data_IF_830970195546
#
_entry.id   IF_830970195546
#
_cell.length_a   1.000
_cell.length_b   1.000
_cell.length_c   1.000
_cell.angle_alpha   90.00
_cell.angle_beta   90.00
_cell.angle_gamma   90.00
#
_symmetry.space_group_name_H-M   'P 1'
#
loop_
_entity.id
_entity.type
_entity.pdbx_description
1 polymer ?
#
# COMPACT_ATOMS: atom_id res chain seq x y z
N UNK A 1 -2.76 53.19 -10.67
CA UNK A 1 -2.87 54.96 -10.14
C UNK A 1 -3.25 55.38 -9.26
N UNK A 2 -2.55 55.27 -7.85
CA UNK A 2 -2.67 56.75 -6.90
C UNK A 2 -1.70 56.37 -5.63
N UNK A 3 -1.03 57.22 -5.68
CA UNK A 3 0.57 57.33 -5.29
C UNK A 3 0.37 57.93 -3.55
N UNK A 4 1.41 57.61 -2.80
CA UNK A 4 2.19 57.98 -1.56
C UNK A 4 1.23 58.58 -0.27
N UNK A 5 1.74 58.27 0.36
CA UNK A 5 3.10 58.39 1.86
C UNK A 5 2.71 59.63 2.78
N UNK A 6 2.73 59.47 3.59
CA UNK A 6 3.26 60.43 5.11
C UNK A 6 4.07 59.78 5.85
N UNK A 7 5.21 59.89 6.41
CA UNK A 7 6.24 59.65 7.40
C UNK A 7 5.86 59.65 8.66
N UNK A 8 6.24 58.48 9.63
CA UNK A 8 7.17 58.74 10.97
C UNK A 8 6.84 59.22 11.96
N UNK A 9 6.85 58.19 12.78
CA UNK A 9 7.12 58.85 14.21
C UNK A 9 7.73 57.77 15.41
N UNK A 10 9.04 57.91 15.54
CA UNK A 10 9.75 57.16 16.80
C UNK A 10 9.99 56.08 17.14
N UNK A 11 10.75 55.19 16.86
CA UNK A 11 10.85 53.99 17.97
C UNK A 11 11.16 54.71 19.95
N UNK A 12 10.39 53.47 20.30
CA UNK A 12 11.04 53.16 21.82
C UNK A 12 11.29 52.28 21.94
N UNK A 13 12.28 51.25 21.88
CA UNK A 13 13.44 50.75 22.79
C UNK A 13 12.65 49.53 23.24
N UNK A 14 12.23 48.49 22.74
CA UNK A 14 12.73 47.08 24.11
C UNK A 14 13.28 45.83 23.32
N UNK A 15 14.59 46.64 23.39
CA UNK A 15 15.88 45.52 23.89
C UNK A 15 15.59 44.76 24.55
N UNK A 16 14.17 44.00 24.26
CA UNK A 16 14.34 42.72 25.22
C UNK A 16 13.33 41.02 24.53
N UNK A 17 13.38 40.86 23.04
CA UNK A 17 12.93 39.85 22.30
C UNK A 17 13.68 38.85 21.80
N UNK A 18 15.20 39.31 21.75
CA UNK A 18 16.61 38.23 21.25
C UNK A 18 16.98 37.36 22.13
N UNK A 19 15.75 36.61 22.89
CA UNK A 19 16.17 35.19 23.50
C UNK A 19 15.06 34.77 23.93
N UNK A 20 14.86 33.55 22.69
CA UNK A 20 14.29 32.30 22.86
C UNK A 20 14.27 31.75 21.38
N UNK A 21 14.71 30.66 21.63
CA UNK A 21 14.09 29.32 20.10
C UNK A 21 14.71 29.63 18.63
N UNK A 22 16.53 29.31 19.05
CA UNK A 22 17.12 28.96 17.96
C UNK A 22 16.41 27.84 17.45
N UNK A 23 15.52 27.45 16.76
CA UNK A 23 15.07 25.94 16.13
C UNK A 23 15.41 26.91 14.17
N UNK A 24 16.41 25.42 13.88
CA UNK A 24 16.74 25.60 12.53
C UNK A 24 15.75 25.24 11.81
N UNK A 25 15.17 25.75 10.84
CA UNK A 25 13.66 24.91 10.14
C UNK A 25 13.93 23.78 9.23
N UNK A 26 15.50 23.46 8.87
CA UNK A 26 15.82 21.84 8.81
C UNK A 26 15.49 20.85 9.46
N UNK A 27 15.47 20.62 10.76
CA UNK A 27 15.98 20.03 11.91
C UNK A 27 14.53 19.64 12.13
N UNK A 28 13.30 20.31 12.62
CA UNK A 28 12.55 19.44 12.81
C UNK A 28 11.86 18.65 11.29
N UNK A 29 11.74 19.48 10.07
CA UNK A 29 11.54 18.37 8.77
C UNK A 29 12.32 16.86 8.84
N UNK A 30 13.65 16.82 9.51
CA UNK A 30 14.57 15.60 9.26
C UNK A 30 14.38 15.18 10.88
N UNK A 31 13.57 15.35 12.11
CA UNK A 31 13.01 14.55 12.79
C UNK A 31 11.78 13.77 12.99
N UNK A 32 10.58 14.88 12.10
CA UNK A 32 9.40 14.15 11.93
C UNK A 32 9.48 12.70 10.82
N UNK A 33 10.48 13.21 9.74
CA UNK A 33 10.81 12.45 8.98
C UNK A 33 11.23 11.01 9.71
N UNK A 34 12.19 11.41 10.32
CA UNK A 34 13.11 10.08 11.53
C UNK A 34 11.93 9.16 11.74
N UNK A 35 11.47 9.94 12.84
CA UNK A 35 9.81 9.33 13.51
C UNK A 35 9.08 8.67 12.76
N UNK A 36 8.61 9.31 11.10
CA UNK A 36 8.13 8.49 10.33
C UNK A 36 8.54 7.51 9.58
N UNK A 37 9.90 7.24 9.31
CA UNK A 37 11.00 6.47 9.08
C UNK A 37 11.02 4.76 10.38
N UNK A 38 11.13 5.33 11.42
CA UNK A 38 11.03 4.37 12.37
C UNK A 38 9.42 3.34 12.73
N UNK A 39 8.80 4.55 12.42
CA UNK A 39 7.11 3.93 12.43
C UNK A 39 7.27 3.39 11.04
N UNK A 40 7.86 3.40 10.05
CA UNK A 40 7.80 2.14 8.67
C UNK A 40 7.76 1.08 9.58
N UNK A 41 6.65 -0.19 9.08
CA UNK A 41 7.42 -1.51 9.09
C UNK A 41 8.67 -1.87 8.87
N UNK A 42 8.92 -2.95 9.55
CA UNK A 42 10.23 -3.13 8.45
C UNK A 42 10.17 -4.41 7.77
N UNK A 43 10.94 -4.14 6.52
CA UNK A 43 11.20 -5.00 5.25
C UNK A 43 10.74 -6.49 5.41
N UNK A 44 10.66 -6.91 6.55
CA UNK A 44 10.35 -8.37 6.78
C UNK A 44 8.72 -8.13 6.99
N UNK A 45 8.44 -7.18 7.73
CA UNK A 45 6.81 -6.86 8.26
C UNK A 45 6.61 -6.75 6.86
N UNK A 46 6.78 -5.69 5.92
CA UNK A 46 5.80 -5.04 4.13
C UNK A 46 6.35 -6.12 3.33
N UNK A 47 6.96 -7.30 3.37
CA UNK A 47 6.89 -8.54 2.85
C UNK A 47 5.90 -9.56 3.19
N UNK A 48 5.46 -9.50 4.41
CA UNK A 48 4.66 -10.02 5.30
C UNK A 48 3.42 -10.00 4.72
N UNK A 49 3.13 -8.61 5.20
CA UNK A 49 1.85 -7.67 4.28
C UNK A 49 1.44 -7.65 2.58
N UNK A 50 2.27 -7.70 2.18
CA UNK A 50 2.12 -8.25 1.08
C UNK A 50 1.61 -9.43 0.47
N UNK A 51 2.10 -10.80 1.18
CA UNK A 51 1.66 -11.67 1.37
C UNK A 51 0.56 -12.29 1.80
N UNK A 52 0.31 -11.32 2.57
CA UNK A 52 -1.10 -11.69 3.39
C UNK A 52 -2.21 -11.41 2.42
N UNK A 53 -2.02 -10.41 1.92
CA UNK A 53 -3.23 -9.63 0.69
C UNK A 53 -3.33 -10.29 -0.21
N UNK A 54 -2.19 -11.51 -0.61
CA UNK A 54 -2.11 -12.52 -1.78
C UNK A 54 -3.19 -13.93 -1.04
N UNK A 55 -3.08 -14.22 -0.30
CA UNK A 55 -3.44 -15.53 0.30
C UNK A 55 -4.81 -15.63 -0.03
N UNK A 56 -5.91 -14.75 0.19
CA UNK A 56 -6.98 -15.13 -0.02
C UNK A 56 -7.27 -15.12 -1.66
N UNK A 57 -7.02 -13.98 -2.29
CA UNK A 57 -6.60 -14.06 -3.68
C UNK A 57 -5.93 -15.58 -4.32
N UNK A 58 -5.15 -16.06 -3.67
CA UNK A 58 -4.70 -17.35 -4.29
C UNK A 58 -5.62 -18.73 -3.93
N UNK A 59 -6.88 -18.59 -2.72
CA UNK A 59 -7.36 -19.83 -2.56
C UNK A 59 -8.40 -20.18 -3.58
N UNK A 60 -9.21 -21.32 -3.78
CA UNK A 60 -10.56 -21.26 -4.27
C UNK A 60 -11.73 -20.71 -4.58
N UNK A 61 -12.28 -20.37 -5.31
CA UNK A 61 -13.24 -19.97 -5.59
C UNK A 61 -14.44 -20.14 -4.08
N UNK A 62 -14.71 -21.29 -3.90
CA UNK A 62 -15.79 -21.67 -3.18
C UNK A 62 -14.86 -21.06 -1.27
N UNK A 63 -13.67 -20.79 -1.29
CA UNK A 63 -13.21 -20.68 -0.23
C UNK A 63 -12.87 -18.88 -0.38
N UNK A 64 -13.15 -18.59 -1.88
CA UNK A 64 -13.29 -16.97 -1.52
C UNK A 64 -14.82 -16.18 -1.04
N UNK A 65 -15.47 -17.26 -1.90
CA UNK A 65 -17.11 -16.75 -1.77
C UNK A 65 -17.72 -17.18 0.21
N UNK A 66 -17.00 -18.19 0.91
CA UNK A 66 -17.17 -18.58 2.37
C UNK A 66 -16.33 -17.88 3.12
N UNK A 67 -15.26 -16.72 2.55
CA UNK A 67 -14.41 -15.80 3.39
C UNK A 67 -15.55 -14.80 3.46
N UNK A 68 -15.88 -14.39 2.45
CA UNK A 68 -16.80 -12.95 2.15
C UNK A 68 -17.93 -12.81 2.62
N UNK A 69 -18.95 -13.66 2.72
CA UNK A 69 -19.84 -13.71 3.53
C UNK A 69 -19.91 -13.48 5.27
N UNK A 70 -18.96 -13.93 5.92
CA UNK A 70 -18.86 -13.78 7.14
C UNK A 70 -18.26 -12.39 7.51
N UNK A 71 -17.70 -11.75 6.76
CA UNK A 71 -16.91 -10.39 6.72
C UNK A 71 -18.04 -9.67 6.17
N UNK A 72 -18.93 -9.45 5.71
CA UNK A 72 -20.02 -8.59 4.94
C UNK A 72 -18.59 -7.95 3.92
N UNK A 73 -17.90 -8.22 3.29
CA UNK A 73 -17.48 -7.39 2.27
C UNK A 73 -17.42 -8.12 1.20
N UNK A 74 -17.34 -6.83 0.26
CA UNK A 74 -17.66 -7.01 -1.02
C UNK A 74 -16.45 -8.08 -1.39
N UNK A 75 -16.57 -8.29 -2.68
CA UNK A 75 -15.54 -9.62 -3.45
C UNK A 75 -14.43 -8.10 -3.76
N UNK A 76 -14.92 -6.91 -3.83
CA UNK A 76 -14.04 -5.97 -4.25
C UNK A 76 -13.04 -5.50 -3.43
N UNK A 77 -12.99 -6.13 -1.81
CA UNK A 77 -11.69 -5.63 -0.83
C UNK A 77 -10.79 -7.22 -0.89
N UNK A 78 -10.76 -7.98 -1.71
CA UNK A 78 -9.74 -8.65 -2.56
C UNK A 78 -8.83 -8.28 -2.78
N UNK A 79 -9.56 -7.03 -3.94
CA UNK A 79 -8.42 -6.38 -4.77
C UNK A 79 -7.85 -5.38 -4.42
N UNK A 80 -8.69 -4.07 -3.60
CA UNK A 80 -8.30 -3.24 -2.41
C UNK A 80 -7.37 -3.76 -1.11
N UNK A 81 -7.42 -4.54 -0.32
CA UNK A 81 -6.17 -4.86 0.34
C UNK A 81 -4.52 -5.12 -0.92
N UNK A 82 -5.06 -6.29 -2.11
CA UNK A 82 -4.08 -6.16 -2.80
C UNK A 82 -3.30 -4.80 -3.60
N UNK A 83 -4.14 -3.92 -3.89
CA UNK A 83 -4.23 -2.64 -4.45
C UNK A 83 -3.31 -1.68 -3.73
N UNK A 84 -3.91 -1.84 -2.28
CA UNK A 84 -2.73 -1.08 -1.32
C UNK A 84 -2.04 -1.80 -0.78
N UNK A 85 -1.46 -2.63 -0.49
CA UNK A 85 -0.26 -3.13 -0.61
C UNK A 85 0.95 -3.21 -1.75
N UNK A 86 0.72 -3.78 -2.79
CA UNK A 86 1.39 -3.83 -4.09
C UNK A 86 1.41 -2.60 -4.81
N UNK A 87 1.25 -1.31 -4.05
CA UNK A 87 1.05 0.20 -4.45
C UNK A 87 2.77 0.95 -3.76
N UNK A 88 3.28 -0.13 -2.37
CA UNK A 88 3.99 0.94 -1.88
C UNK A 88 5.10 -0.05 -1.01
N UNK A 89 4.89 -2.02 -0.96
CA UNK A 89 5.71 -2.57 -0.66
C UNK A 89 6.79 -2.90 -1.45
N UNK A 90 6.15 -3.16 -3.21
CA UNK A 90 7.53 -3.33 -3.81
C UNK A 90 8.39 -2.19 -4.05
N UNK A 91 7.89 -0.80 -3.93
CA UNK A 91 8.80 0.14 -3.59
C UNK A 91 9.43 0.53 -2.62
N UNK A 92 9.34 0.30 -1.46
CA UNK A 92 9.73 0.73 0.05
C UNK A 92 10.92 -0.63 0.14
N UNK A 93 10.67 -1.58 -0.14
CA UNK A 93 11.50 -2.98 -0.24
C UNK A 93 12.34 -2.66 -1.29
N UNK A 94 12.70 -2.46 -2.29
CA UNK A 94 13.62 -1.92 -3.79
C UNK A 94 14.45 -0.88 -2.94
N UNK A 95 14.06 -0.11 -2.46
CA UNK A 95 14.53 1.33 -1.86
C UNK A 95 15.41 0.58 -0.59
N UNK A 96 15.06 -0.22 0.16
CA UNK A 96 15.41 -0.24 1.46
C UNK A 96 16.81 -1.37 1.32
N UNK A 97 16.32 -2.84 0.62
CA UNK A 97 16.82 -3.75 0.28
C UNK A 97 16.91 -4.33 -1.28
N UNK A 98 17.22 -3.36 -2.09
CA UNK A 98 17.46 -3.74 -3.60
C UNK A 98 17.91 -5.29 -3.54
N UNK A 99 16.95 -5.72 -4.77
CA UNK A 99 16.87 -7.02 -5.03
C UNK A 99 16.82 -8.12 -4.07
N UNK A 100 16.11 -8.01 -3.23
CA UNK A 100 15.31 -8.13 -2.58
C UNK A 100 13.84 -9.51 -3.18
N UNK A 101 13.22 -8.41 -3.52
CA UNK A 101 12.34 -9.14 -4.50
C UNK A 101 12.26 -9.19 -5.61
N UNK A 102 12.21 -10.43 -6.17
CA UNK A 102 12.83 -10.89 -7.36
C UNK A 102 12.04 -10.44 -8.70
N UNK A 103 12.82 -10.32 -9.90
CA UNK A 103 12.21 -9.44 -10.93
C UNK A 103 11.05 -10.54 -11.92
N UNK A 104 10.54 -11.90 -11.30
CA UNK A 104 9.98 -12.51 -11.58
C UNK A 104 8.58 -12.15 -10.21
N UNK A 105 8.90 -12.02 -9.44
CA UNK A 105 7.72 -11.59 -7.98
C UNK A 105 7.24 -10.04 -8.99
N UNK A 106 7.92 -8.91 -9.31
CA UNK A 106 7.48 -7.84 -9.64
C UNK A 106 6.78 -7.97 -11.21
N UNK A 107 6.90 -9.14 -12.02
CA UNK A 107 6.29 -8.68 -12.93
C UNK A 107 4.58 -10.06 -12.54
N UNK A 108 4.37 -10.60 -12.09
CA UNK A 108 3.72 -11.80 -11.08
C UNK A 108 2.63 -10.03 -10.49
N UNK A 109 3.05 -9.46 -9.64
CA UNK A 109 2.29 -8.33 -8.97
C UNK A 109 1.96 -7.13 -10.29
N UNK A 110 2.37 -7.14 -10.97
CA UNK A 110 2.09 -6.35 -12.41
C UNK A 110 0.66 -6.96 -12.85
N UNK A 111 0.73 -8.17 -13.52
CA UNK A 111 0.19 -9.15 -14.35
C UNK A 111 -1.11 -9.06 -13.12
N UNK A 112 -1.04 -8.88 -11.63
CA UNK A 112 -2.37 -9.26 -10.92
C UNK A 112 -3.33 -7.74 -11.05
N UNK A 113 -2.46 -6.69 -11.09
CA UNK A 113 -2.86 -5.37 -11.22
C UNK A 113 -3.60 -5.18 -12.33
N UNK A 114 -3.10 -5.51 -13.61
CA UNK A 114 -3.55 -5.62 -14.35
C UNK A 114 -4.94 -6.44 -14.61
N UNK A 115 -5.01 -7.62 -14.34
CA UNK A 115 -5.59 -8.25 -14.65
C UNK A 115 -7.38 -7.83 -13.77
N UNK A 116 -6.85 -6.89 -12.42
CA UNK A 116 -7.93 -6.57 -11.59
C UNK A 116 -8.55 -5.49 -12.25
N UNK A 117 -7.39 -4.54 -13.03
CA UNK A 117 -7.87 -3.40 -13.71
C UNK A 117 -8.88 -3.81 -14.69
N UNK A 118 -8.63 -4.94 -15.45
CA UNK A 118 -9.42 -5.22 -16.54
C UNK A 118 -11.02 -5.68 -16.23
N UNK A 119 -11.19 -6.33 -14.62
CA UNK A 119 -11.92 -6.65 -14.58
C UNK A 119 -13.03 -5.53 -13.87
N UNK A 120 -12.44 -4.18 -13.65
CA UNK A 120 -12.98 -3.06 -12.99
C UNK A 120 -14.24 -2.30 -14.04
N UNK A 121 -14.43 -1.11 -13.08
CA UNK A 121 -15.60 -0.21 -14.10
C UNK A 121 -17.03 -0.80 -13.80
N UNK A 122 -18.00 0.02 -13.81
CA UNK A 122 -19.40 -0.39 -13.62
C UNK A 122 -19.64 -1.06 -14.61
N UNK A 123 -19.40 -1.31 -16.03
CA UNK A 123 -19.75 -2.23 -16.98
C UNK A 123 -19.37 -3.74 -16.78
N UNK A 124 -18.48 -4.16 -15.74
CA UNK A 124 -18.20 -5.25 -15.27
C UNK A 124 -18.49 -5.48 -13.54
N UNK A 125 -19.26 -4.89 -13.28
CA UNK A 125 -20.10 -4.95 -11.86
C UNK A 125 -20.31 -6.68 -11.31
N UNK A 126 -20.91 -6.89 -12.52
CA UNK A 126 -21.44 -8.74 -12.23
C UNK A 126 -20.30 -9.68 -12.00
N UNK A 127 -19.17 -9.21 -12.22
CA UNK A 127 -17.71 -10.04 -12.17
C UNK A 127 -16.99 -9.67 -10.73
N UNK A 128 -17.81 -8.52 -10.04
CA UNK A 128 -17.61 -8.86 -8.26
C UNK A 128 -18.24 -9.05 -7.59
N UNK A 129 -18.84 -10.15 -7.72
CA UNK A 129 -20.09 -11.20 -7.34
C UNK A 129 -19.64 -12.04 -6.82
N UNK A 130 -20.04 -13.04 -5.77
CA UNK A 130 -19.86 -14.13 -5.64
C UNK A 130 -19.70 -15.56 -6.85
N UNK A 131 -21.14 -15.45 -7.39
CA UNK A 131 -21.16 -16.03 -8.66
C UNK A 131 -20.09 -15.38 -9.81
N UNK A 132 -19.83 -14.20 -9.94
CA UNK A 132 -18.12 -13.49 -10.29
C UNK A 132 -17.08 -14.54 -10.38
N UNK A 133 -16.68 -14.71 -8.52
CA UNK A 133 -15.94 -15.33 -8.45
C UNK A 133 -15.48 -16.75 -8.72
N UNK A 134 -16.77 -17.21 -9.05
CA UNK A 134 -16.78 -18.77 -9.50
C UNK A 134 -16.71 -19.15 -10.47
N UNK A 135 -16.94 -18.03 -11.57
CA UNK A 135 -17.62 -18.50 -12.81
C UNK A 135 -16.55 -17.71 -14.11
N UNK A 136 -16.48 -16.37 -13.58
CA UNK A 136 -15.05 -15.42 -14.55
C UNK A 136 -13.86 -15.96 -14.55
N UNK A 137 -13.36 -16.03 -15.53
CA UNK A 137 -12.40 -16.35 -16.13
C UNK A 137 -10.56 -15.29 -15.36
N UNK A 138 -11.13 -14.44 -15.69
CA UNK A 138 -10.29 -13.61 -14.73
C UNK A 138 -10.37 -13.36 -13.62
N UNK A 139 -11.06 -14.03 -12.54
CA UNK A 139 -10.46 -14.62 -11.16
C UNK A 139 -9.68 -15.68 -11.59
N UNK A 140 -10.21 -16.62 -12.33
CA UNK A 140 -9.03 -17.66 -12.33
C UNK A 140 -7.91 -17.79 -12.35
N UNK A 141 -7.57 -16.79 -13.36
CA UNK A 141 -6.21 -16.22 -13.28
C UNK A 141 -5.28 -15.02 -12.16
N UNK A 142 -6.40 -14.43 -11.99
CA UNK A 142 -5.95 -13.71 -10.39
C UNK A 142 -5.58 -15.01 -9.35
N UNK A 143 -5.97 -16.06 -9.40
CA UNK A 143 -5.84 -17.27 -8.29
C UNK A 143 -4.64 -17.69 -8.66
N UNK A 144 -4.71 -17.79 -9.86
CA UNK A 144 -3.37 -18.71 -10.61
C UNK A 144 -1.83 -17.69 -10.58
N UNK A 145 -2.02 -16.67 -10.78
CA UNK A 145 -0.94 -15.69 -10.97
C UNK A 145 -0.47 -15.40 -8.84
N UNK A 146 -2.11 -15.12 -8.03
CA UNK A 146 -1.30 -14.90 -6.74
C UNK A 146 -0.68 -16.11 -6.69
N UNK A 147 -1.34 -17.29 -6.42
CA UNK A 147 -1.08 -18.67 -5.94
C UNK A 147 1.00 -18.88 -6.63
N UNK A 148 1.51 -18.30 -7.73
CA UNK A 148 2.45 -17.86 -8.29
C UNK A 148 3.43 -17.55 -7.58
N UNK A 149 2.90 -16.02 -7.24
CA UNK A 149 3.59 -14.79 -6.16
C UNK A 149 3.82 -15.32 -4.95
N UNK A 150 2.82 -16.21 -4.32
CA UNK A 150 2.94 -16.93 -2.74
C UNK A 150 4.19 -17.42 -2.96
N UNK A 151 4.03 -18.70 -4.13
CA UNK A 151 5.49 -19.24 -3.96
C UNK A 151 6.99 -18.64 -4.18
N UNK A 152 6.92 -17.45 -5.16
CA UNK A 152 8.08 -16.80 -4.57
C UNK A 152 8.29 -16.21 -3.73
N UNK A 153 7.65 -15.45 -2.90
CA UNK A 153 7.71 -15.28 -1.22
C UNK A 153 8.25 -16.03 -0.61
N UNK A 154 7.49 -17.08 -0.96
CA UNK A 154 7.68 -18.74 -0.03
C UNK A 154 8.77 -18.98 -0.07
N UNK A 155 9.91 -18.80 -0.81
CA UNK A 155 10.82 -19.78 -1.31
C UNK A 155 12.23 -18.83 -0.41
N UNK A 156 11.60 -17.45 -0.57
CA UNK A 156 13.26 -17.00 -0.22
C UNK A 156 12.75 -15.79 0.89
N UNK A 157 11.85 -15.30 1.77
CA UNK A 157 11.58 -13.78 1.93
C UNK A 157 10.84 -14.42 3.45
N UNK A 158 9.67 -14.69 3.48
CA UNK A 158 8.48 -15.24 5.03
C UNK A 158 7.67 -16.46 5.15
N UNK A 159 7.01 -16.83 5.76
CA UNK A 159 6.38 -17.84 6.12
C UNK A 159 5.34 -17.44 5.73
N UNK A 160 4.26 -17.86 5.17
CA UNK A 160 2.91 -17.51 4.73
C UNK A 160 1.66 -17.67 5.38
N UNK A 161 0.88 -17.48 5.82
CA UNK A 161 0.37 -17.70 6.57
C UNK A 161 -1.28 -18.39 6.50
N UNK A 162 -2.05 -19.01 6.79
CA UNK A 162 -2.75 -19.90 6.26
C UNK A 162 -4.20 -19.02 6.34
N UNK A 163 -4.71 -19.42 5.06
CA UNK A 163 -6.38 -18.53 5.05
C UNK A 163 -7.28 -18.57 6.49
N UNK A 164 -7.29 -19.60 6.89
CA UNK A 164 -7.69 -19.56 8.13
C UNK A 164 -7.34 -18.34 9.32
N UNK A 165 -6.15 -17.87 9.05
CA UNK A 165 -5.75 -17.16 10.04
C UNK A 165 -5.56 -15.27 9.60
N UNK A 166 -6.31 -15.18 8.53
CA UNK A 166 -6.85 -14.37 7.96
C UNK A 166 -8.42 -13.78 8.77
#
# INVERSE_FOLDING_TARGET
MCDRAIHGLTLLDTKEARQACGARPGAMRSDLQREALDAMPDVPTSVLRLAETLVMPATSADEQVAWADPHRWGVDELALDFDWANRWVPLEVDERSPGLLSPVLHDLLQRIDDRLLELSGQANADRWTPEGLTVDPGWADIRHLSSQALTEIALDLVAIPSPADL
#
